data_IF_495897397665
#
_entry.id   IF_495897397665
#
_cell.length_a   1.000
_cell.length_b   1.000
_cell.length_c   1.000
_cell.angle_alpha   90.00
_cell.angle_beta   90.00
_cell.angle_gamma   90.00
#
_symmetry.space_group_name_H-M   'P 1'
#
loop_
_entity.id
_entity.type
_entity.pdbx_description
1 polymer ?
#
# COMPACT_ATOMS: atom_id res chain seq x y z
N UNK A 1 -44.07 -30.98 -43.31
CA UNK A 1 -43.97 -30.34 -42.08
C UNK A 1 -43.12 -30.70 -41.83
N UNK A 2 -41.68 -30.28 -41.56
CA UNK A 2 -40.67 -30.86 -40.86
C UNK A 2 -39.45 -29.68 -40.37
N UNK A 3 -39.26 -29.19 -39.36
CA UNK A 3 -38.71 -28.00 -39.00
C UNK A 3 -37.63 -28.73 -38.59
N UNK A 4 -36.09 -28.11 -39.07
CA UNK A 4 -34.66 -28.34 -38.73
C UNK A 4 -34.73 -27.06 -37.64
N UNK A 5 -34.32 -28.20 -36.18
CA UNK A 5 -34.32 -27.36 -34.96
C UNK A 5 -32.39 -26.96 -35.07
N UNK A 6 -32.31 -26.11 -35.35
CA UNK A 6 -30.77 -25.17 -35.68
C UNK A 6 -30.36 -25.39 -34.05
N UNK A 7 -29.66 -26.30 -33.66
CA UNK A 7 -29.16 -26.12 -32.15
C UNK A 7 -27.90 -24.89 -32.21
N UNK A 8 -28.28 -23.75 -31.46
CA UNK A 8 -27.16 -22.38 -31.40
C UNK A 8 -26.61 -23.45 -30.55
N UNK A 9 -25.02 -23.71 -30.69
CA UNK A 9 -24.27 -23.88 -29.72
C UNK A 9 -23.36 -22.51 -29.42
N UNK A 10 -24.24 -22.20 -27.99
CA UNK A 10 -23.29 -21.18 -27.36
C UNK A 10 -21.71 -21.65 -26.99
N UNK A 11 -20.50 -20.69 -27.36
CA UNK A 11 -19.29 -20.70 -26.78
C UNK A 11 -18.96 -20.87 -25.56
N UNK A 12 -18.43 -21.70 -24.55
CA UNK A 12 -18.43 -21.82 -23.21
C UNK A 12 -16.87 -21.10 -23.11
N UNK A 13 -16.81 -19.39 -22.74
CA UNK A 13 -16.14 -19.01 -22.57
C UNK A 13 -15.25 -19.40 -21.28
N UNK A 14 -14.39 -20.27 -21.01
CA UNK A 14 -13.40 -20.48 -19.97
C UNK A 14 -12.80 -18.97 -19.78
N UNK A 15 -13.47 -18.06 -18.92
CA UNK A 15 -12.49 -17.16 -18.20
C UNK A 15 -11.21 -17.73 -17.01
N UNK A 16 -10.17 -17.78 -17.70
CA UNK A 16 -9.00 -17.96 -16.85
C UNK A 16 -8.78 -16.55 -15.42
N UNK A 17 -9.42 -17.14 -14.64
CA UNK A 17 -9.29 -15.80 -13.27
C UNK A 17 -7.86 -16.02 -13.06
N UNK A 18 -6.60 -14.99 -12.52
CA UNK A 18 -5.51 -14.96 -12.54
C UNK A 18 -5.54 -15.77 -10.89
N UNK A 19 -4.43 -16.21 -10.47
CA UNK A 19 -4.40 -16.82 -9.17
C UNK A 19 -4.44 -15.67 -8.44
N UNK A 20 -4.76 -16.05 -6.64
CA UNK A 20 -4.84 -14.59 -6.11
C UNK A 20 -3.61 -13.90 -5.70
N UNK A 21 -3.01 -12.70 -5.24
CA UNK A 21 -1.94 -12.21 -5.60
C UNK A 21 -1.02 -13.08 -3.79
N UNK A 22 0.38 -13.23 -3.86
CA UNK A 22 0.80 -13.15 -2.39
C UNK A 22 0.47 -12.97 -1.68
N UNK A 23 0.30 -13.41 -0.34
CA UNK A 23 0.10 -12.71 0.75
C UNK A 23 1.35 -11.72 0.76
N UNK A 24 0.83 -10.16 1.23
CA UNK A 24 1.85 -8.94 1.60
C UNK A 24 2.57 -9.20 2.91
N UNK A 25 4.10 -9.35 2.76
CA UNK A 25 4.79 -9.11 4.55
C UNK A 25 4.17 -8.05 5.18
N UNK A 26 4.43 -8.22 6.36
CA UNK A 26 4.24 -6.86 7.44
C UNK A 26 4.99 -6.05 6.72
N UNK A 27 4.56 -4.60 7.16
CA UNK A 27 5.58 -3.35 6.83
C UNK A 27 6.75 -3.91 7.62
N UNK A 28 8.02 -3.14 7.41
CA UNK A 28 9.07 -3.52 7.42
C UNK A 28 10.00 -2.30 8.55
N UNK A 29 9.41 -2.22 9.73
CA UNK A 29 8.90 -1.16 10.40
C UNK A 29 10.13 -0.93 11.11
N UNK A 30 10.92 0.12 11.59
CA UNK A 30 11.94 -0.07 12.40
C UNK A 30 12.07 1.15 13.13
N UNK A 31 12.97 1.33 14.56
CA UNK A 31 13.52 2.17 15.69
C UNK A 31 12.56 2.04 16.44
N UNK A 32 12.34 3.35 17.62
CA UNK A 32 11.19 3.25 18.41
C UNK A 32 10.75 4.77 18.48
N UNK A 33 10.55 5.11 17.29
CA UNK A 33 9.42 6.56 17.00
C UNK A 33 10.91 7.38 15.42
N UNK A 34 9.62 7.85 15.11
CA UNK A 34 10.43 8.34 13.80
C UNK A 34 10.74 10.25 14.33
N UNK A 35 10.07 11.05 15.09
CA UNK A 35 10.22 12.12 15.38
C UNK A 35 10.97 12.23 16.53
N UNK A 36 10.51 11.32 17.48
CA UNK A 36 11.54 11.33 18.72
C UNK A 36 11.39 9.80 18.91
N UNK A 37 11.92 9.20 20.29
CA UNK A 37 11.49 7.98 21.00
C UNK A 37 10.30 7.95 21.46
N UNK A 38 9.25 6.97 21.27
CA UNK A 38 8.24 6.85 21.45
C UNK A 38 6.98 7.53 20.41
N UNK A 39 7.46 8.12 19.38
CA UNK A 39 6.47 8.69 18.29
C UNK A 39 5.87 7.68 17.96
N UNK A 40 4.55 7.46 17.56
CA UNK A 40 3.60 6.80 16.64
C UNK A 40 3.86 6.17 15.41
N UNK A 41 4.50 7.36 14.34
CA UNK A 41 4.82 7.39 13.47
C UNK A 41 6.58 6.05 13.43
N UNK A 42 6.53 5.20 12.78
CA UNK A 42 7.64 4.78 12.36
C UNK A 42 8.63 4.46 11.16
N UNK A 43 9.68 4.41 11.06
CA UNK A 43 10.58 4.58 9.74
C UNK A 43 10.04 3.18 9.05
N UNK A 44 9.90 3.27 7.63
CA UNK A 44 9.79 1.56 7.09
C UNK A 44 11.54 1.61 5.92
N UNK A 45 11.43 0.11 6.25
CA UNK A 45 13.00 -0.48 5.54
C UNK A 45 11.83 -0.44 4.27
N UNK A 46 13.21 -1.07 3.59
CA UNK A 46 12.63 -1.93 1.74
C UNK A 46 12.33 -2.93 1.73
N UNK A 47 11.21 -3.52 1.31
CA UNK A 47 10.61 -4.92 0.78
C UNK A 47 10.12 -4.34 -0.87
N UNK A 48 9.83 -6.07 -0.99
CA UNK A 48 9.23 -5.90 -2.60
C UNK A 48 7.72 -4.79 -2.84
N UNK A 49 7.55 -4.49 -1.98
CA UNK A 49 5.89 -3.32 -1.86
C UNK A 49 6.20 -1.92 -1.33
N UNK A 50 7.41 -1.65 -1.02
CA UNK A 50 8.23 -0.24 -0.22
C UNK A 50 9.37 0.36 -1.37
N UNK A 51 10.01 -0.63 -1.92
CA UNK A 51 11.29 -0.16 -3.03
C UNK A 51 10.84 0.68 -3.15
N UNK A 52 9.44 0.91 -4.37
CA UNK A 52 8.85 2.33 -5.21
C UNK A 52 8.89 3.35 -4.38
N UNK A 53 8.55 3.42 -2.83
CA UNK A 53 8.36 4.62 -2.25
C UNK A 53 9.81 5.19 -1.52
N UNK A 54 10.90 3.92 -1.72
CA UNK A 54 12.13 5.02 -1.31
C UNK A 54 12.79 5.87 -1.87
N UNK A 55 13.28 6.85 -1.37
CA UNK A 55 14.37 8.18 -1.71
C UNK A 55 15.76 8.56 -1.13
N UNK A 56 16.33 8.67 -2.12
CA UNK A 56 17.79 9.00 -1.14
C UNK A 56 17.66 10.63 -0.66
N UNK A 57 16.60 11.17 -1.00
CA UNK A 57 16.53 12.64 -0.40
C UNK A 57 15.18 12.75 0.49
N UNK A 58 14.04 11.60 0.77
CA UNK A 58 13.31 11.43 1.48
C UNK A 58 13.57 10.11 3.00
N UNK A 59 12.46 10.52 3.74
CA UNK A 59 12.44 9.13 4.59
C UNK A 59 10.66 8.20 4.21
N UNK A 60 10.70 7.30 3.96
CA UNK A 60 9.77 6.28 4.22
C UNK A 60 9.29 5.96 5.17
N UNK A 61 7.90 6.60 5.68
CA UNK A 61 7.37 6.80 7.21
C UNK A 61 5.70 6.29 7.49
N UNK A 62 5.30 4.93 8.10
CA UNK A 62 4.57 4.88 8.55
C UNK A 62 3.90 5.60 9.13
N UNK A 63 2.09 5.99 9.62
CA UNK A 63 1.79 6.26 11.02
C UNK A 63 0.39 5.43 10.79
N UNK A 64 0.13 5.12 12.16
CA UNK A 64 -1.39 3.78 12.16
C UNK A 64 -2.15 5.49 11.79
N UNK A 65 -2.88 4.75 10.82
CA UNK A 65 -4.14 5.21 10.16
C UNK A 65 -5.43 5.77 10.58
N UNK A 66 -5.60 5.29 12.45
CA UNK A 66 -6.03 6.05 13.24
C UNK A 66 -5.59 6.85 14.61
N UNK A 67 -4.18 6.97 14.25
CA UNK A 67 -3.44 8.34 14.84
C UNK A 67 -4.09 9.71 14.51
N UNK A 68 -4.43 10.35 16.09
CA UNK A 68 -5.08 11.74 15.77
C UNK A 68 -4.16 12.58 14.84
N UNK A 69 -4.76 13.92 14.61
CA UNK A 69 -3.50 14.72 13.93
C UNK A 69 -2.39 14.38 13.05
N UNK A 70 -2.92 13.86 11.85
CA UNK A 70 -2.13 13.34 10.59
C UNK A 70 -1.86 14.69 10.04
N UNK A 71 -2.81 15.44 10.02
CA UNK A 71 -2.73 16.87 9.14
C UNK A 71 -1.42 17.16 10.14
N UNK A 72 -1.62 17.65 11.30
CA UNK A 72 -0.21 18.19 11.79
C UNK A 72 1.08 18.09 11.68
N UNK A 73 1.26 16.26 11.04
CA UNK A 73 2.06 16.01 11.01
C UNK A 73 2.42 15.92 9.57
N UNK A 74 1.70 16.22 8.48
CA UNK A 74 2.00 16.50 7.46
C UNK A 74 2.52 18.28 7.57
N UNK A 75 2.01 18.84 8.28
CA UNK A 75 2.30 20.28 7.90
C UNK A 75 3.79 20.70 8.75
N UNK A 76 3.74 19.69 10.09
CA UNK A 76 4.73 20.00 10.00
C UNK A 76 6.27 19.20 9.73
N UNK A 77 6.23 18.30 9.24
CA UNK A 77 7.59 17.54 8.41
C UNK A 77 7.76 17.40 6.58
N UNK A 78 6.37 18.37 6.18
CA UNK A 78 6.50 18.33 4.73
C UNK A 78 5.80 16.86 4.39
N UNK A 79 5.73 16.27 5.03
CA UNK A 79 4.80 14.53 4.55
C UNK A 79 4.27 14.76 3.22
N UNK A 80 4.57 14.15 2.32
CA UNK A 80 3.69 13.31 1.36
C UNK A 80 3.45 11.94 1.54
N UNK A 81 1.26 11.58 1.66
CA UNK A 81 0.99 10.34 1.51
C UNK A 81 1.38 9.95 0.09
N UNK A 82 2.09 8.69 -0.06
CA UNK A 82 2.48 7.77 -0.88
C UNK A 82 1.74 6.27 -1.45
N UNK A 83 0.75 5.97 -0.14
CA UNK A 83 0.38 4.72 -0.08
C UNK A 83 -0.56 4.51 1.17
N UNK A 84 -1.41 3.59 1.24
CA UNK A 84 -2.00 2.70 2.80
C UNK A 84 -1.90 1.58 2.55
N UNK A 85 -1.53 0.89 3.65
CA UNK A 85 -1.63 -0.37 3.93
C UNK A 85 -1.70 -0.98 5.15
N UNK A 86 -1.66 -2.06 5.83
CA UNK A 86 -1.45 -2.81 6.79
C UNK A 86 -1.90 -1.73 8.15
N UNK A 87 -2.74 -1.35 7.78
CA UNK A 87 -3.27 0.26 9.40
C UNK A 87 -2.73 1.38 8.78
N UNK A 88 -1.48 1.44 8.76
CA UNK A 88 -0.57 2.77 8.20
C UNK A 88 -0.89 3.36 7.07
N UNK A 89 -0.71 4.81 7.26
CA UNK A 89 -0.53 5.73 5.97
C UNK A 89 0.82 6.25 6.31
N UNK A 90 1.47 5.80 4.62
CA UNK A 90 2.84 5.71 4.49
C UNK A 90 2.99 7.13 3.58
N UNK A 91 4.19 8.01 4.06
CA UNK A 91 4.64 9.33 4.09
C UNK A 91 5.94 9.19 3.25
N UNK A 92 6.47 10.01 2.57
CA UNK A 92 7.22 10.46 2.35
C UNK A 92 7.91 11.63 2.80
N UNK A 93 8.81 11.86 3.69
CA UNK A 93 9.37 12.73 4.81
C UNK A 93 10.73 13.28 3.88
N UNK A 94 10.38 14.21 3.70
CA UNK A 94 11.75 15.15 2.64
C UNK A 94 12.88 15.14 3.60
N UNK A 95 14.16 15.06 3.61
CA UNK A 95 15.32 15.13 4.33
C UNK A 95 15.79 16.64 3.92
N UNK A 96 15.21 17.77 4.82
CA UNK A 96 16.03 19.33 4.75
C UNK A 96 17.81 19.32 4.68
#
# INVERSE_FOLDING_TARGET
MRLPISLAILPLIAACAPPPPPPMDPLPLFGTGYRFKGDVCMRVGEDDSTNQYLDDAADLVACPEDTENLGVFVTDTGAQEVARRDGYVLYSVPRG
#
